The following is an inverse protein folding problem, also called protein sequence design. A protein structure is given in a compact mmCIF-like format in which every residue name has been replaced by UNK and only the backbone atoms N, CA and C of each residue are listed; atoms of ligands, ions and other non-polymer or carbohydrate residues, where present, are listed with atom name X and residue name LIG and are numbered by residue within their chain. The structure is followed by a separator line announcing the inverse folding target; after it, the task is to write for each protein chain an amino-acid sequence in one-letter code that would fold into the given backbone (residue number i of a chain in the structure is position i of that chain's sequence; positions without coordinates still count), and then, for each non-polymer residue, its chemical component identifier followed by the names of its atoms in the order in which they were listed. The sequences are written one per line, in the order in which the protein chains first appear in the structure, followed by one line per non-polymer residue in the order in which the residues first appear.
data_IF_268177680885
#
_entry.id   IF_268177680885
#
_cell.length_a   1.000
_cell.length_b   1.000
_cell.length_c   1.000
_cell.angle_alpha   90.00
_cell.angle_beta   90.00
_cell.angle_gamma   90.00
#
_symmetry.space_group_name_H-M   'P 1'
#
loop_
_entity.id
_entity.type
_entity.pdbx_description
1 polymer ?
#
# COMPACT_ATOMS: atom_id res chain seq x y z
N UNK A 1 22.92 8.11 12.20
CA UNK A 1 23.19 8.04 10.70
C UNK A 1 24.14 9.24 10.51
N UNK A 2 25.05 9.16 9.28
CA UNK A 2 26.37 10.34 9.24
C UNK A 2 25.73 10.74 8.04
N UNK A 3 24.84 11.84 7.63
CA UNK A 3 24.78 12.29 6.52
C UNK A 3 25.57 12.34 5.33
N UNK A 4 26.75 13.00 5.62
CA UNK A 4 27.75 13.69 4.77
C UNK A 4 28.28 12.51 4.39
N UNK A 5 28.47 11.65 4.76
CA UNK A 5 29.71 10.71 4.04
C UNK A 5 28.57 8.89 4.16
N UNK A 6 27.60 9.19 3.41
CA UNK A 6 26.83 7.91 2.66
C UNK A 6 27.43 7.01 1.88
N UNK A 7 28.51 6.91 1.66
CA UNK A 7 29.42 6.01 0.27
C UNK A 7 30.31 5.30 1.19
N UNK A 8 30.13 5.90 2.93
CA UNK A 8 30.72 4.71 3.99
C UNK A 8 30.66 3.20 3.56
N UNK A 9 31.82 2.59 3.01
CA UNK A 9 31.72 1.08 2.87
C UNK A 9 31.61 1.03 1.83
N UNK A 10 30.99 1.56 0.69
CA UNK A 10 30.69 1.10 -0.84
C UNK A 10 32.18 2.17 -1.76
N UNK A 11 32.92 2.54 -1.29
CA UNK A 11 34.02 3.15 -1.89
C UNK A 11 35.13 1.92 -1.88
N UNK A 12 35.85 1.71 -3.05
CA UNK A 12 37.15 1.04 -2.76
C UNK A 12 37.92 2.44 -3.86
N UNK A 13 39.51 1.43 -3.23
CA UNK A 13 40.17 3.00 -3.77
C UNK A 13 40.87 2.40 -5.16
N UNK A 14 40.84 3.34 -5.96
CA UNK A 14 41.55 2.73 -7.43
C UNK A 14 42.87 2.45 -7.60
N UNK A 15 44.10 2.99 -6.51
CA UNK A 15 44.76 2.66 -6.86
C UNK A 15 45.32 1.22 -6.31
N UNK A 16 44.73 0.51 -4.82
CA UNK A 16 44.76 -0.40 -4.10
C UNK A 16 43.82 -1.58 -3.59
N UNK A 17 42.69 -1.38 -4.55
CA UNK A 17 41.34 -1.94 -4.21
C UNK A 17 40.50 -1.75 -2.95
N UNK A 18 41.30 -1.46 -1.57
CA UNK A 18 41.29 -1.18 -0.26
C UNK A 18 39.66 -0.27 -0.29
N UNK A 19 38.99 -0.84 0.86
CA UNK A 19 37.68 -0.06 1.31
C UNK A 19 38.37 1.70 1.53
N UNK A 20 37.65 2.26 1.04
CA UNK A 20 37.68 3.86 1.72
C UNK A 20 37.00 4.28 3.14
N UNK A 21 37.56 4.85 4.02
CA UNK A 21 37.08 4.92 5.26
C UNK A 21 36.40 6.81 5.37
N UNK A 22 35.62 6.84 5.69
CA UNK A 22 34.80 8.78 6.20
C UNK A 22 35.59 9.26 6.86
N UNK A 23 36.27 10.84 6.95
CA UNK A 23 36.59 11.08 8.10
C UNK A 23 36.35 12.78 7.68
N UNK A 24 36.53 13.63 9.06
CA UNK A 24 35.89 14.92 9.10
C UNK A 24 37.23 15.86 9.28
N UNK A 25 37.82 17.30 8.62
CA UNK A 25 38.88 17.62 9.16
C UNK A 25 37.59 19.06 10.21
N UNK A 26 37.54 18.59 11.53
CA UNK A 26 37.06 19.83 12.55
C UNK A 26 37.13 21.11 12.30
N UNK A 27 38.12 21.62 11.83
CA UNK A 27 38.59 23.22 11.57
C UNK A 27 37.92 23.38 10.63
N UNK A 28 37.63 22.60 9.38
CA UNK A 28 37.22 23.66 8.40
C UNK A 28 35.65 22.76 8.13
N UNK A 29 35.31 21.98 8.86
CA UNK A 29 33.67 21.36 9.12
C UNK A 29 33.73 20.17 7.78
N UNK A 30 34.93 20.09 7.17
CA UNK A 30 34.96 18.94 5.25
C UNK A 30 35.04 17.63 5.89
N UNK A 31 33.85 16.99 5.00
CA UNK A 31 34.44 15.45 5.19
C UNK A 31 35.13 15.10 3.79
N UNK A 32 35.66 13.95 3.91
CA UNK A 32 36.97 13.38 3.16
C UNK A 32 36.41 11.43 2.88
N UNK A 33 36.80 10.83 2.21
CA UNK A 33 37.15 9.82 1.84
C UNK A 33 38.52 9.56 1.29
N UNK A 34 39.06 9.12 2.46
CA UNK A 34 40.60 8.01 2.75
C UNK A 34 40.79 6.82 2.55
N UNK A 35 41.90 6.42 1.88
CA UNK A 35 42.79 5.06 1.76
C UNK A 35 43.54 4.99 3.18
N UNK A 36 43.35 3.94 4.32
CA UNK A 36 44.44 3.93 5.09
C UNK A 36 45.84 3.10 4.58
N UNK A 37 45.67 2.85 3.62
CA UNK A 37 47.04 2.06 3.17
C UNK A 37 48.19 2.70 3.28
N UNK A 38 49.24 2.26 4.18
CA UNK A 38 50.61 2.82 3.66
C UNK A 38 51.17 3.23 2.02
N UNK A 39 51.91 4.09 1.98
CA UNK A 39 51.89 5.18 0.84
C UNK A 39 50.83 5.02 -0.55
N UNK A 40 49.57 4.79 -0.21
CA UNK A 40 48.50 5.25 -1.00
C UNK A 40 47.69 6.65 -0.80
N UNK A 41 47.96 7.05 0.07
CA UNK A 41 47.80 8.29 -0.08
C UNK A 41 46.66 9.36 -0.89
N UNK A 42 45.48 8.23 -1.09
CA UNK A 42 44.48 8.84 -1.73
C UNK A 42 43.38 9.18 -1.09
N UNK A 43 43.04 10.56 -0.89
CA UNK A 43 41.99 11.17 -0.34
C UNK A 43 41.41 12.28 -1.51
N UNK A 44 40.07 12.18 -1.01
CA UNK A 44 39.14 12.50 -2.30
C UNK A 44 37.94 13.51 -0.99
N UNK A 45 37.59 14.70 -1.25
CA UNK A 45 36.56 15.34 -1.16
C UNK A 45 35.25 14.32 -1.15
N UNK A 46 34.53 14.37 0.22
CA UNK A 46 33.35 13.56 0.13
C UNK A 46 32.06 14.44 -0.75
N UNK A 47 32.16 15.82 -1.01
CA UNK A 47 31.31 16.70 -1.68
C UNK A 47 31.38 16.07 -3.25
N UNK A 48 32.42 16.13 -3.40
CA UNK A 48 33.11 15.47 -5.21
C UNK A 48 32.07 13.90 -5.48
N UNK A 49 32.50 13.09 -4.29
CA UNK A 49 32.41 11.48 -4.45
C UNK A 49 30.54 11.58 -4.52
N UNK A 50 29.98 12.47 -3.17
CA UNK A 50 28.41 12.09 -3.48
C UNK A 50 28.18 12.88 -4.43
N UNK A 51 28.13 14.07 -5.25
CA UNK A 51 28.01 14.56 -6.31
C UNK A 51 28.31 13.68 -7.04
N UNK A 52 29.53 13.02 -7.70
CA UNK A 52 29.38 12.39 -8.83
C UNK A 52 28.78 10.67 -8.75
N UNK A 53 28.39 10.59 -7.51
CA UNK A 53 26.97 9.22 -7.04
C UNK A 53 25.81 9.69 -7.54
N UNK A 54 25.55 11.04 -7.14
CA UNK A 54 23.87 11.56 -7.55
C UNK A 54 24.20 11.57 -9.02
N UNK A 55 25.31 11.97 -9.61
CA UNK A 55 25.02 12.00 -11.11
C UNK A 55 25.14 10.76 -11.67
N UNK A 56 25.26 9.55 -11.13
CA UNK A 56 24.92 8.25 -11.82
C UNK A 56 23.91 8.04 -11.31
N UNK A 57 23.09 8.13 -10.15
CA UNK A 57 21.66 8.12 -9.64
C UNK A 57 21.11 8.59 -10.48
N UNK A 58 21.05 9.83 -11.29
CA UNK A 58 20.13 10.38 -12.13
C UNK A 58 20.00 9.76 -13.41
N UNK A 59 20.63 8.70 -13.49
CA UNK A 59 20.41 7.47 -14.91
C UNK A 59 19.33 6.87 -14.56
N UNK A 60 19.40 6.63 -13.38
CA UNK A 60 18.17 5.30 -12.66
C UNK A 60 16.84 6.10 -12.44
N UNK A 61 16.87 7.33 -11.99
CA UNK A 61 15.56 7.93 -12.48
C UNK A 61 14.54 7.49 -12.91
N UNK A 62 13.24 7.28 -12.41
CA UNK A 62 12.46 7.08 -13.44
C UNK A 62 11.76 8.05 -14.25
N UNK A 63 11.80 9.34 -13.70
CA UNK A 63 10.88 10.39 -14.03
C UNK A 63 11.44 10.40 -15.54
N UNK A 64 12.83 10.16 -16.15
CA UNK A 64 12.57 10.39 -17.56
C UNK A 64 11.66 9.44 -18.83
N UNK A 65 11.21 8.58 -17.87
CA UNK A 65 10.56 7.89 -18.67
C UNK A 65 9.13 7.94 -18.15
N UNK A 66 8.61 9.17 -18.10
CA UNK A 66 7.21 9.74 -18.00
C UNK A 66 5.83 8.67 -18.26
N UNK A 67 6.28 8.29 -19.67
CA UNK A 67 5.52 7.50 -20.74
C UNK A 67 4.98 6.25 -20.09
N UNK A 68 6.44 5.43 -19.34
CA UNK A 68 6.53 4.24 -19.05
C UNK A 68 5.91 4.12 -17.69
N UNK A 69 5.69 5.42 -16.73
CA UNK A 69 5.34 5.52 -15.46
C UNK A 69 4.17 5.60 -15.63
N UNK A 70 3.12 6.18 -16.95
CA UNK A 70 1.99 6.25 -17.21
C UNK A 70 1.26 4.93 -17.60
N UNK A 71 2.28 4.24 -18.21
CA UNK A 71 1.64 2.94 -18.59
C UNK A 71 1.82 1.79 -17.58
N UNK A 72 3.06 1.59 -16.46
CA UNK A 72 2.74 1.02 -15.47
C UNK A 72 1.78 1.30 -14.33
N UNK A 73 1.31 2.66 -14.42
CA UNK A 73 0.07 3.23 -13.18
C UNK A 73 -1.33 2.72 -14.25
N UNK A 74 -1.11 2.49 -15.47
CA UNK A 74 -3.03 1.92 -16.00
C UNK A 74 -2.36 0.59 -16.00
N UNK A 75 -1.21 -0.31 -16.16
CA UNK A 75 -1.43 -1.70 -15.61
C UNK A 75 -1.50 -2.04 -14.28
N UNK A 76 -1.19 -1.18 -13.41
CA UNK A 76 -1.43 -1.32 -11.80
C UNK A 76 -2.79 -1.27 -11.88
N UNK A 77 -3.47 -0.28 -12.40
CA UNK A 77 -5.33 0.28 -12.11
C UNK A 77 -6.01 -1.18 -12.64
N UNK A 78 -5.13 -1.86 -14.12
CA UNK A 78 -6.31 -2.64 -14.52
C UNK A 78 -6.36 -4.21 -13.92
N UNK A 79 -5.01 -4.26 -13.47
CA UNK A 79 -4.44 -5.35 -12.30
C UNK A 79 -4.85 -5.60 -11.01
N UNK A 80 -5.41 -4.31 -10.56
CA UNK A 80 -6.26 -3.92 -8.96
C UNK A 80 -7.70 -4.11 -9.42
N UNK A 81 -8.18 -3.89 -10.12
CA UNK A 81 -9.44 -3.87 -10.94
C UNK A 81 -9.74 -5.83 -10.82
N UNK A 82 -8.99 -6.05 -11.98
CA UNK A 82 -9.06 -7.55 -12.03
C UNK A 82 -9.19 -8.76 -10.80
N UNK A 83 -8.08 -7.92 -10.19
CA UNK A 83 -8.57 -8.80 -8.77
C UNK A 83 -9.19 -8.51 -7.17
N UNK A 84 -9.72 -7.35 -8.02
CA UNK A 84 -11.16 -6.53 -7.35
C UNK A 84 -12.31 -7.41 -7.47
N UNK A 85 -12.71 -7.81 -8.97
CA UNK A 85 -13.56 -7.53 -9.80
C UNK A 85 -14.22 -8.47 -8.91
N UNK A 86 -14.13 -9.90 -8.90
CA UNK A 86 -14.60 -10.72 -7.97
C UNK A 86 -15.31 -9.99 -6.26
N UNK A 87 -14.66 -9.84 -5.59
CA UNK A 87 -14.96 -8.80 -4.63
C UNK A 87 -16.24 -8.00 -4.61
N UNK A 88 -16.17 -7.50 -5.98
CA UNK A 88 -17.15 -5.98 -5.75
C UNK A 88 -18.49 -6.64 -6.54
N UNK A 89 -18.21 -7.82 -7.37
CA UNK A 89 -19.64 -8.72 -7.97
C UNK A 89 -19.99 -9.51 -6.60
N UNK A 90 -19.29 -9.82 -5.86
CA UNK A 90 -19.91 -10.49 -4.08
C UNK A 90 -20.57 -9.63 -3.41
N UNK A 91 -20.09 -8.17 -3.51
CA UNK A 91 -20.41 -7.28 -2.41
C UNK A 91 -21.97 -7.06 -2.89
N UNK A 92 -21.90 -6.58 -4.50
CA UNK A 92 -23.26 -6.43 -4.96
C UNK A 92 -24.34 -7.00 -5.02
N UNK A 93 -23.82 -8.62 -5.09
CA UNK A 93 -24.90 -9.72 -4.82
C UNK A 93 -25.27 -9.62 -3.43
N UNK A 94 -24.27 -9.24 -2.04
CA UNK A 94 -24.85 -9.25 -0.81
C UNK A 94 -25.89 -8.11 -0.62
N UNK A 95 -25.57 -6.88 -0.93
CA UNK A 95 -26.58 -5.74 -1.15
C UNK A 95 -27.80 -6.42 -1.90
N UNK A 96 -27.94 -6.69 -2.50
CA UNK A 96 -29.45 -7.46 -3.50
C UNK A 96 -30.21 -8.17 -2.31
N UNK A 97 -29.28 -9.01 -2.01
CA UNK A 97 -29.83 -10.18 -0.53
C UNK A 97 -30.32 -9.59 0.41
N UNK A 98 -29.30 -8.49 0.92
CA UNK A 98 -30.08 -7.42 2.03
C UNK A 98 -31.23 -6.77 1.78
N UNK A 99 -31.23 -6.21 0.46
CA UNK A 99 -32.70 -5.35 0.51
C UNK A 99 -33.71 -6.64 0.22
N UNK A 100 -33.22 -7.29 -0.39
CA UNK A 100 -34.72 -8.73 -0.76
C UNK A 100 -35.31 -8.84 1.02
N UNK A 101 -34.66 -9.31 1.69
CA UNK A 101 -34.75 -9.40 2.98
C UNK A 101 -35.69 -8.24 3.52
N UNK A 102 -34.81 -7.00 3.62
CA UNK A 102 -35.30 -6.05 3.89
C UNK A 102 -37.43 -6.11 3.96
N UNK A 103 -36.96 -6.12 2.28
CA UNK A 103 -38.36 -5.94 1.51
C UNK A 103 -39.66 -7.24 2.31
N UNK A 104 -38.97 -8.44 2.61
CA UNK A 104 -39.85 -9.32 3.19
C UNK A 104 -39.87 -9.48 4.26
N UNK A 105 -39.69 -8.66 5.27
CA UNK A 105 -39.62 -7.91 6.90
C UNK A 105 -40.33 -7.03 6.49
N UNK A 106 -40.84 -5.95 6.13
CA UNK A 106 -41.81 -4.89 5.85
C UNK A 106 -43.17 -5.37 5.23
N UNK A 107 -43.31 -6.77 4.17
CA UNK A 107 -44.64 -7.43 3.89
C UNK A 107 -44.66 -8.13 5.03
N UNK A 108 -43.85 -8.72 5.66
CA UNK A 108 -44.38 -9.85 6.99
C UNK A 108 -44.98 -8.74 8.02
N UNK A 109 -44.31 -7.87 8.13
CA UNK A 109 -45.19 -6.40 9.31
C UNK A 109 -45.98 -5.67 8.36
N UNK A 110 -46.66 -5.39 7.70
CA UNK A 110 -47.86 -5.13 6.53
C UNK A 110 -48.81 -6.04 7.14
N UNK A 111 -48.24 -7.38 6.49
CA UNK A 111 -49.31 -8.24 6.89
C UNK A 111 -49.96 -8.57 8.86
N UNK A 112 -49.36 -8.75 9.37
CA UNK A 112 -49.58 -8.68 10.91
C UNK A 112 -50.41 -7.39 10.91
N UNK A 113 -49.72 -6.43 10.72
CA UNK A 113 -50.68 -5.30 10.89
C UNK A 113 -52.20 -5.02 10.63
N UNK A 114 -52.13 -5.90 9.10
CA UNK A 114 -53.84 -5.83 8.68
C UNK A 114 -54.50 -7.11 8.75
N UNK A 115 -53.83 -7.73 10.08
CA UNK A 115 -54.28 -9.07 10.67
C UNK A 115 -55.02 -10.47 10.13
N UNK A 116 -53.87 -10.14 9.17
CA UNK A 116 -53.48 -11.37 7.41
C UNK A 116 -53.15 -12.69 8.22
N UNK A 117 -52.10 -12.43 9.36
CA UNK A 117 -51.53 -13.72 9.93
C UNK A 117 -51.27 -13.68 11.31
N UNK A 118 -51.18 -14.47 12.21
CA UNK A 118 -50.93 -14.40 13.34
C UNK A 118 -49.72 -14.36 14.12
N UNK A 119 -50.07 -14.00 15.56
CA UNK A 119 -48.58 -13.58 16.02
C UNK A 119 -47.65 -14.18 16.01
N UNK A 120 -47.53 -15.96 16.33
CA UNK A 120 -46.51 -17.01 16.85
C UNK A 120 -46.12 -17.27 15.23
N UNK A 121 -46.83 -16.81 14.31
CA UNK A 121 -46.58 -16.91 12.74
C UNK A 121 -45.63 -15.70 12.43
N UNK A 122 -45.69 -14.79 12.80
CA UNK A 122 -45.00 -13.67 12.55
C UNK A 122 -43.52 -13.48 13.36
N UNK A 123 -43.89 -13.77 14.55
CA UNK A 123 -42.92 -14.10 15.99
C UNK A 123 -41.57 -14.98 14.71
N UNK A 124 -41.79 -16.36 14.37
CA UNK A 124 -41.27 -17.23 13.76
C UNK A 124 -40.42 -16.58 12.59
N UNK A 125 -41.31 -16.17 11.79
CA UNK A 125 -40.65 -15.84 10.28
C UNK A 125 -39.52 -14.78 10.74
N UNK A 126 -40.07 -13.51 11.60
CA UNK A 126 -39.68 -12.21 11.68
C UNK A 126 -37.61 -12.86 12.42
N UNK A 127 -37.82 -13.76 12.90
CA UNK A 127 -36.85 -14.07 13.90
C UNK A 127 -35.79 -14.75 12.78
N UNK A 128 -36.53 -15.31 11.75
CA UNK A 128 -35.35 -15.99 10.77
C UNK A 128 -35.16 -15.43 9.94
N UNK A 129 -36.11 -14.39 9.81
CA UNK A 129 -35.34 -13.07 8.30
C UNK A 129 -34.07 -12.27 9.26
N UNK A 130 -33.73 -11.86 10.33
CA UNK A 130 -33.61 -11.28 11.21
C UNK A 130 -31.89 -12.42 11.67
N UNK A 131 -32.12 -13.18 11.67
CA UNK A 131 -30.89 -14.34 11.39
C UNK A 131 -30.14 -14.18 10.10
N UNK A 132 -30.93 -14.44 9.36
CA UNK A 132 -30.64 -14.92 7.65
C UNK A 132 -29.87 -12.70 7.90
N UNK A 133 -30.66 -11.90 8.01
CA UNK A 133 -29.76 -10.28 8.19
C UNK A 133 -28.26 -10.62 8.24
N UNK A 134 -28.51 -10.73 9.83
CA UNK A 134 -26.99 -10.66 10.56
C UNK A 134 -26.09 -11.73 9.89
N UNK A 135 -26.36 -12.89 9.41
CA UNK A 135 -25.58 -13.78 8.53
C UNK A 135 -24.87 -13.05 7.30
N UNK A 136 -25.57 -12.87 6.74
CA UNK A 136 -25.65 -11.57 5.52
C UNK A 136 -24.67 -10.66 6.01
N UNK A 137 -24.72 -9.70 7.05
CA UNK A 137 -24.03 -8.71 7.29
C UNK A 137 -22.58 -8.85 7.63
N UNK A 138 -22.20 -9.77 8.53
CA UNK A 138 -21.69 -10.62 8.63
C UNK A 138 -20.46 -10.83 7.07
N UNK A 139 -20.84 -11.31 6.90
CA UNK A 139 -20.35 -11.35 4.92
C UNK A 139 -19.91 -10.30 4.28
N UNK A 140 -20.51 -9.35 4.75
CA UNK A 140 -20.58 -7.81 4.19
C UNK A 140 -19.00 -7.55 4.91
N UNK A 141 -19.02 -7.36 6.24
CA UNK A 141 -17.91 -6.97 6.60
C UNK A 141 -16.48 -7.56 6.41
N UNK A 142 -16.33 -8.67 5.83
CA UNK A 142 -15.36 -9.45 5.26
C UNK A 142 -14.89 -9.37 3.93
N UNK A 143 -16.04 -8.83 3.16
CA UNK A 143 -16.30 -8.62 1.49
C UNK A 143 -15.70 -7.22 1.65
N UNK A 144 -15.82 -6.54 2.41
CA UNK A 144 -15.34 -4.98 2.31
C UNK A 144 -13.83 -4.58 1.85
N UNK A 145 -13.79 -4.31 0.37
CA UNK A 145 -12.34 -4.28 -0.10
C UNK A 145 -11.82 -2.96 0.72
N UNK A 146 -10.48 -3.04 0.60
CA UNK A 146 -9.28 -2.28 1.86
C UNK A 146 -9.71 -0.88 0.74
N UNK A 147 -10.24 0.27 1.44
CA UNK A 147 -10.37 1.51 0.51
C UNK A 147 -11.95 1.93 0.41
N UNK A 148 -12.83 0.79 0.63
CA UNK A 148 -14.08 1.51 0.78
C UNK A 148 -14.75 2.12 1.76
N UNK A 149 -14.90 3.32 2.60
CA UNK A 149 -15.47 3.99 3.19
C UNK A 149 -16.86 3.49 3.24
N UNK A 150 -17.41 2.74 4.41
CA UNK A 150 -19.05 2.69 4.65
C UNK A 150 -19.71 4.31 5.08
N UNK A 151 -20.47 4.51 3.70
CA UNK A 151 -21.67 5.12 3.89
C UNK A 151 -22.44 5.11 4.95
#
# INVERSE_FOLDING_TARGET
MFPYIPLKRFLTCGHCGKPLRGYIVKKKNLHYYKCCTKACNNNKSATTLNSLFEKVLDRFKIDRAKDVIDLIKQQTVAVFNQLTAGKQDDYQHLQRQHREIVTKINRLEERYVEEEIGGDLYHKYRQRYDDERIRNRGKTDEAIPAGVEPR
#
